data_IF_401276926442
#
_entry.id   IF_401276926442
#
_cell.length_a   1.000
_cell.length_b   1.000
_cell.length_c   1.000
_cell.angle_alpha   90.00
_cell.angle_beta   90.00
_cell.angle_gamma   90.00
#
_symmetry.space_group_name_H-M   'P 1'
#
loop_
_entity.id
_entity.type
_entity.pdbx_description
1 polymer ?
#
# COMPACT_ATOMS: atom_id res chain seq x y z
N UNK A 1 -2.96 -14.98 -27.68
CA UNK A 1 -3.37 -15.36 -26.06
C UNK A 1 -2.40 -15.08 -25.42
N UNK A 2 -1.34 -15.77 -25.03
CA UNK A 2 -0.18 -15.58 -23.98
C UNK A 2 -0.10 -14.30 -23.61
N UNK A 3 0.31 -13.39 -24.56
CA UNK A 3 0.77 -11.95 -24.96
C UNK A 3 -0.62 -11.00 -23.86
N UNK A 4 -2.01 -11.08 -23.93
CA UNK A 4 -3.04 -10.76 -23.87
C UNK A 4 -2.73 -11.11 -22.24
N UNK A 5 -2.97 -12.48 -22.04
CA UNK A 5 -3.10 -12.71 -20.33
C UNK A 5 -1.71 -11.73 -19.32
N UNK A 6 -0.29 -11.97 -20.48
CA UNK A 6 0.63 -11.31 -19.51
C UNK A 6 0.59 -9.85 -19.42
N UNK A 7 -0.27 -9.40 -20.52
CA UNK A 7 -0.33 -7.60 -20.21
C UNK A 7 -1.85 -7.05 -19.26
N UNK A 8 -2.77 -8.23 -18.82
CA UNK A 8 -3.54 -8.33 -18.52
C UNK A 8 -3.28 -8.37 -16.51
N UNK A 9 -2.00 -9.12 -15.98
CA UNK A 9 -1.27 -9.18 -15.24
C UNK A 9 -0.61 -7.97 -14.90
N UNK A 10 0.19 -7.17 -15.47
CA UNK A 10 0.49 -6.23 -15.42
C UNK A 10 -0.58 -4.54 -15.20
N UNK A 11 -1.45 -4.52 -16.06
CA UNK A 11 -2.32 -3.85 -15.58
C UNK A 11 -3.09 -4.33 -14.39
N UNK A 12 -3.55 -5.54 -13.46
CA UNK A 12 -3.72 -5.65 -12.02
C UNK A 12 -2.75 -5.48 -11.62
N UNK A 13 -1.44 -5.84 -11.37
CA UNK A 13 -0.25 -5.15 -10.64
C UNK A 13 -0.10 -3.52 -10.28
N UNK A 14 -0.27 -2.99 -11.44
CA UNK A 14 -0.42 -1.68 -11.23
C UNK A 14 -1.74 -0.59 -10.57
N UNK A 15 -2.75 -1.62 -10.93
CA UNK A 15 -3.95 -1.10 -10.00
C UNK A 15 -4.17 -1.24 -8.50
N UNK A 16 -3.08 -1.76 -7.83
CA UNK A 16 -2.22 -1.40 -6.55
C UNK A 16 -1.27 -0.32 -5.84
N UNK A 17 -1.21 0.48 -6.79
CA UNK A 17 -0.39 1.59 -6.44
C UNK A 17 -1.50 2.70 -6.43
N UNK A 18 -2.24 2.63 -5.62
CA UNK A 18 -2.71 4.48 -5.34
C UNK A 18 -2.04 5.04 -4.81
N UNK A 19 -2.35 6.47 -4.76
CA UNK A 19 -1.34 7.51 -4.26
C UNK A 19 -2.30 7.28 -2.95
N UNK A 20 -1.60 8.62 -1.57
CA UNK A 20 -1.64 8.64 -0.36
C UNK A 20 -3.11 9.84 -0.64
N UNK A 21 -2.97 11.23 -2.06
CA UNK A 21 -4.04 11.92 -2.48
C UNK A 21 -5.19 10.91 -2.80
N UNK A 22 -5.18 9.89 -3.45
CA UNK A 22 -6.10 8.85 -4.12
C UNK A 22 -7.35 8.09 -3.18
N UNK A 23 -6.36 8.05 -2.22
CA UNK A 23 -7.07 7.34 -0.80
C UNK A 23 -7.68 8.19 -0.32
N UNK A 24 -7.12 9.00 0.10
CA UNK A 24 -7.81 10.83 0.81
C UNK A 24 -8.81 11.08 0.32
N UNK A 25 -9.01 11.00 -1.23
CA UNK A 25 -10.43 11.68 -1.91
C UNK A 25 -11.41 10.63 -2.18
N UNK A 26 -11.19 9.14 -2.13
CA UNK A 26 -11.75 7.82 -2.42
C UNK A 26 -12.41 7.84 -0.71
N UNK A 27 -11.99 8.31 0.37
CA UNK A 27 -12.26 7.95 1.48
C UNK A 27 -13.14 9.29 1.67
N UNK A 28 -12.81 10.29 1.40
CA UNK A 28 -13.93 11.70 1.48
C UNK A 28 -15.22 11.31 0.71
N UNK A 29 -15.03 10.78 -0.33
CA UNK A 29 -16.45 10.65 -1.59
C UNK A 29 -17.32 9.71 -0.83
N UNK A 30 -16.89 8.54 0.21
CA UNK A 30 -17.21 7.98 1.05
C UNK A 30 -18.60 8.85 2.16
N UNK A 31 -18.18 10.45 2.10
CA UNK A 31 -19.30 10.86 3.29
C UNK A 31 -18.15 10.66 4.37
N UNK A 32 -16.62 10.07 4.69
CA UNK A 32 -16.31 10.22 5.13
C UNK A 32 -15.45 11.90 6.19
N UNK A 33 -15.31 12.13 7.18
CA UNK A 33 -14.90 13.11 7.45
C UNK A 33 -13.16 13.43 7.34
N UNK A 34 -12.88 14.74 6.78
CA UNK A 34 -10.97 14.74 6.17
C UNK A 34 -10.62 14.27 7.38
N UNK A 35 -10.76 14.35 8.68
CA UNK A 35 -9.82 14.17 9.80
C UNK A 35 -9.81 12.82 10.13
N UNK A 36 -11.09 11.96 9.80
CA UNK A 36 -11.05 10.45 10.36
C UNK A 36 -10.50 9.83 8.89
N UNK A 37 -10.54 10.38 7.76
CA UNK A 37 -9.32 9.76 6.49
C UNK A 37 -7.92 9.98 6.75
N UNK A 38 -7.98 11.36 7.26
CA UNK A 38 -6.87 11.64 7.33
C UNK A 38 -5.92 10.50 8.80
N UNK A 39 -6.39 10.31 9.75
CA UNK A 39 -6.72 9.34 10.91
C UNK A 39 -6.16 7.78 10.40
N UNK A 40 -7.03 7.75 9.12
CA UNK A 40 -6.96 5.86 8.56
C UNK A 40 -5.89 5.67 7.87
N UNK A 41 -5.39 7.10 7.07
CA UNK A 41 -3.92 7.14 6.47
C UNK A 41 -3.20 6.80 6.92
N UNK A 42 -2.56 7.75 8.37
CA UNK A 42 -1.61 7.74 9.22
C UNK A 42 -1.31 6.34 10.00
N UNK A 43 -2.81 5.74 10.63
CA UNK A 43 -2.87 4.27 10.87
C UNK A 43 -2.09 2.84 9.43
N UNK A 44 -2.40 3.79 8.52
CA UNK A 44 -1.89 2.75 7.13
C UNK A 44 -0.44 3.20 6.90
N UNK A 45 -0.07 3.97 7.04
CA UNK A 45 2.00 3.96 7.10
C UNK A 45 1.98 3.36 8.11
N UNK A 46 2.10 3.57 9.44
CA UNK A 46 2.66 3.13 10.73
C UNK A 46 2.49 1.58 10.36
N UNK A 47 1.22 0.83 9.85
CA UNK A 47 1.17 -0.35 9.46
C UNK A 47 2.28 -0.92 7.96
N UNK A 48 2.64 -0.15 7.66
CA UNK A 48 3.37 -0.19 6.47
C UNK A 48 4.87 -0.43 6.86
N UNK A 49 5.27 0.46 7.74
CA UNK A 49 6.49 1.19 8.30
C UNK A 49 7.12 0.16 9.59
N UNK A 50 6.06 -1.01 10.43
CA UNK A 50 6.41 -1.42 11.32
C UNK A 50 6.56 -2.90 10.97
N UNK A 51 5.63 -3.17 9.30
CA UNK A 51 5.71 -4.16 8.68
C UNK A 51 7.40 -4.62 8.43
N UNK A 52 7.51 -3.56 7.26
CA UNK A 52 8.95 -3.26 6.75
C UNK A 52 10.05 -3.14 7.75
N UNK A 53 10.08 -2.44 8.72
CA UNK A 53 11.09 -2.71 10.21
C UNK A 53 11.35 -3.83 10.55
N UNK A 54 10.04 -4.90 10.61
CA UNK A 54 10.11 -6.56 10.77
C UNK A 54 10.87 -6.70 10.47
N UNK A 55 10.50 -6.96 8.74
CA UNK A 55 11.35 -7.25 7.36
C UNK A 55 12.77 -7.21 7.87
N UNK A 56 13.01 -5.97 7.46
CA UNK A 56 14.42 -5.63 8.02
C UNK A 56 15.21 -5.95 9.20
N UNK A 57 14.37 -5.97 9.96
CA UNK A 57 15.56 -7.15 11.14
C UNK A 57 15.32 -8.40 10.96
N UNK A 58 14.86 -9.21 10.77
CA UNK A 58 14.61 -10.70 9.83
C UNK A 58 16.00 -10.39 8.50
N UNK A 59 15.66 -9.81 8.01
CA UNK A 59 16.64 -9.79 6.97
C UNK A 59 17.97 -9.22 7.69
N UNK A 60 18.26 -8.65 8.52
CA UNK A 60 19.22 -8.27 9.08
C UNK A 60 20.38 -9.57 10.08
N UNK A 61 19.18 -10.26 10.34
CA UNK A 61 19.77 -11.11 11.14
C UNK A 61 20.28 -12.41 10.38
N UNK A 62 19.31 -12.73 9.34
CA UNK A 62 19.89 -13.55 8.11
C UNK A 62 21.23 -13.10 7.66
N UNK A 63 21.43 -11.88 7.38
CA UNK A 63 22.80 -11.78 6.77
C UNK A 63 23.73 -11.86 7.77
N UNK A 64 23.61 -11.94 9.33
CA UNK A 64 24.73 -12.16 9.99
C UNK A 64 24.85 -13.53 10.46
N UNK A 65 24.57 -14.35 10.06
CA UNK A 65 24.66 -15.89 10.14
C UNK A 65 25.20 -16.25 8.98
#
# INVERSE_FOLDING_TARGET
>A
MKKIILLLSVAAALAGCSSPTQRMADCQAQGISKDACYMAEQNRQTAILGAAEKQAMENASKAVK
#
